data_IF_708165144446
#
_entry.id   IF_708165144446
#
_cell.length_a   1.000
_cell.length_b   1.000
_cell.length_c   1.000
_cell.angle_alpha   90.00
_cell.angle_beta   90.00
_cell.angle_gamma   90.00
#
_symmetry.space_group_name_H-M   'P 1'
#
loop_
_entity.id
_entity.type
_entity.pdbx_description
1 polymer ?
#
# COMPACT_ATOMS: atom_id res chain seq x y z
N UNK A 1 53.69 13.56 -33.32
CA UNK A 1 52.72 12.88 -34.22
C UNK A 1 52.04 12.47 -33.21
N UNK A 2 50.39 12.29 -33.85
CA UNK A 2 49.41 11.21 -32.97
C UNK A 2 49.78 9.83 -32.72
N UNK A 3 49.48 9.83 -31.09
CA UNK A 3 49.01 8.22 -30.83
C UNK A 3 48.07 8.26 -30.96
N UNK A 4 47.55 7.25 -31.58
CA UNK A 4 46.25 6.19 -31.96
C UNK A 4 46.03 5.34 -30.98
N UNK A 5 44.87 5.44 -30.12
CA UNK A 5 44.51 4.52 -28.77
C UNK A 5 43.27 3.80 -30.42
N UNK A 6 43.81 2.40 -29.99
CA UNK A 6 42.92 1.42 -30.27
C UNK A 6 41.50 1.35 -29.11
N UNK A 7 40.41 2.10 -29.73
CA UNK A 7 39.29 1.94 -29.09
C UNK A 7 38.82 0.31 -29.21
N UNK A 8 38.41 -0.94 -28.01
CA UNK A 8 37.90 -1.77 -28.12
C UNK A 8 36.53 -1.69 -28.14
N UNK A 9 35.60 -1.07 -29.26
CA UNK A 9 34.38 -1.39 -29.19
C UNK A 9 33.52 -2.70 -29.00
N UNK A 10 33.33 -3.01 -27.89
CA UNK A 10 32.30 -4.29 -27.53
C UNK A 10 31.58 -4.94 -29.07
N UNK A 11 31.84 -5.45 -29.58
CA UNK A 11 31.12 -6.01 -30.85
C UNK A 11 29.34 -6.67 -29.64
N UNK A 12 28.56 -5.69 -30.27
CA UNK A 12 27.17 -6.74 -30.15
C UNK A 12 26.80 -8.08 -31.03
N UNK A 13 26.86 -8.79 -30.18
CA UNK A 13 27.15 -9.95 -31.04
C UNK A 13 25.78 -10.35 -31.74
N UNK A 14 25.63 -10.89 -33.00
CA UNK A 14 24.52 -11.06 -33.90
C UNK A 14 23.33 -12.13 -33.40
N UNK A 15 22.19 -11.43 -33.51
CA UNK A 15 21.18 -11.81 -32.47
C UNK A 15 20.22 -12.57 -33.62
N UNK A 16 20.58 -13.31 -34.24
CA UNK A 16 20.18 -13.64 -35.57
C UNK A 16 19.14 -15.00 -35.34
N UNK A 17 19.46 -15.70 -33.77
CA UNK A 17 18.76 -16.76 -32.99
C UNK A 17 17.46 -15.86 -32.17
N UNK A 18 17.87 -15.26 -31.49
CA UNK A 18 16.65 -14.23 -31.43
C UNK A 18 15.38 -14.10 -32.42
N UNK A 19 15.95 -13.70 -33.46
CA UNK A 19 14.91 -13.06 -34.73
C UNK A 19 14.21 -14.60 -35.04
N UNK A 20 14.85 -15.74 -35.49
CA UNK A 20 14.23 -16.78 -35.51
C UNK A 20 13.40 -17.93 -34.62
N UNK A 21 13.76 -17.79 -33.12
CA UNK A 21 13.23 -17.81 -31.95
C UNK A 21 11.66 -16.74 -32.24
N UNK A 22 11.93 -15.60 -32.24
CA UNK A 22 10.16 -14.53 -32.19
C UNK A 22 9.60 -15.02 -33.02
N UNK A 23 10.13 -15.33 -34.45
CA UNK A 23 9.28 -15.91 -35.79
C UNK A 23 8.35 -17.27 -35.11
N UNK A 24 9.08 -18.36 -34.86
CA UNK A 24 8.44 -19.53 -34.22
C UNK A 24 7.37 -18.85 -33.44
N UNK A 25 7.61 -18.46 -32.24
CA UNK A 25 6.66 -17.72 -31.44
C UNK A 25 5.24 -17.24 -31.76
N UNK A 26 5.49 -16.24 -32.59
CA UNK A 26 4.32 -15.83 -33.47
C UNK A 26 3.72 -16.51 -34.52
N UNK A 27 4.34 -17.92 -35.09
CA UNK A 27 3.43 -18.79 -35.77
C UNK A 27 3.25 -20.32 -35.20
N UNK A 28 3.82 -20.91 -34.47
CA UNK A 28 3.32 -22.16 -33.40
C UNK A 28 2.10 -22.05 -32.83
N UNK A 29 1.17 -21.34 -33.02
CA UNK A 29 -0.34 -21.27 -32.58
C UNK A 29 -1.18 -20.88 -34.02
N UNK A 30 -0.51 -20.30 -34.89
CA UNK A 30 -1.81 -20.29 -36.31
C UNK A 30 -1.80 -21.95 -36.44
N UNK A 31 -3.17 -22.02 -36.86
CA UNK A 31 -3.69 -23.15 -37.27
C UNK A 31 -3.96 -22.75 -39.04
N UNK A 32 -3.92 -23.66 -39.69
CA UNK A 32 -4.01 -23.83 -40.96
C UNK A 32 -6.06 -23.81 -41.73
N UNK A 33 -6.14 -23.96 -40.76
CA UNK A 33 -7.84 -24.17 -40.62
C UNK A 33 -9.12 -22.74 -40.35
N UNK A 34 -7.88 -21.68 -40.59
CA UNK A 34 -8.88 -20.79 -40.36
C UNK A 34 -8.26 -19.25 -41.38
N UNK A 35 -9.49 -18.85 -42.22
CA UNK A 35 -9.50 -17.79 -42.63
C UNK A 35 -8.46 -16.71 -42.71
N UNK A 36 -7.92 -16.38 -41.51
CA UNK A 36 -6.93 -15.23 -41.48
C UNK A 36 -5.16 -16.17 -41.21
N UNK A 37 -5.14 -17.07 -41.32
CA UNK A 37 -3.88 -17.65 -41.27
C UNK A 37 -3.32 -16.45 -42.14
N UNK A 38 -3.17 -16.75 -43.18
CA UNK A 38 -2.12 -16.13 -44.48
C UNK A 38 -2.18 -14.67 -43.95
N UNK A 39 -3.21 -13.78 -43.39
CA UNK A 39 -2.59 -12.74 -43.17
C UNK A 39 -1.98 -12.65 -41.60
N UNK A 40 -2.03 -13.46 -40.73
CA UNK A 40 -1.25 -13.52 -39.12
C UNK A 40 -0.05 -13.92 -39.61
N UNK A 41 0.30 -15.07 -40.47
CA UNK A 41 1.36 -15.29 -41.35
C UNK A 41 2.56 -14.43 -41.61
N UNK A 42 1.92 -13.49 -42.90
CA UNK A 42 2.46 -12.61 -43.31
C UNK A 42 2.71 -11.31 -42.34
N UNK A 43 2.08 -11.29 -41.17
CA UNK A 43 2.94 -10.14 -40.11
C UNK A 43 3.63 -10.54 -39.64
N UNK A 44 3.63 -12.24 -38.98
CA UNK A 44 5.27 -12.51 -38.34
C UNK A 44 6.24 -12.69 -39.54
N UNK A 45 6.03 -12.76 -40.64
CA UNK A 45 7.06 -12.41 -41.76
C UNK A 45 7.98 -11.02 -42.07
N UNK A 46 6.92 -10.42 -41.28
CA UNK A 46 7.03 -8.47 -42.18
C UNK A 46 8.66 -8.32 -40.64
N UNK A 47 8.06 -9.08 -39.15
CA UNK A 47 8.40 -9.24 -37.84
C UNK A 47 9.97 -9.54 -38.17
N UNK A 48 9.75 -10.69 -38.62
CA UNK A 48 11.10 -11.49 -38.83
C UNK A 48 12.12 -10.63 -40.17
N UNK A 49 11.50 -10.64 -40.92
CA UNK A 49 12.14 -9.54 -42.36
C UNK A 49 12.75 -8.32 -41.25
N UNK A 50 12.15 -7.44 -40.46
CA UNK A 50 12.38 -6.20 -40.27
C UNK A 50 13.42 -6.42 -39.50
N UNK A 51 13.24 -7.77 -38.27
CA UNK A 51 14.31 -7.67 -37.29
C UNK A 51 16.01 -8.69 -37.82
N UNK A 52 15.56 -9.01 -38.90
CA UNK A 52 16.76 -10.07 -39.59
C UNK A 52 17.53 -8.30 -40.20
N UNK A 53 16.91 -7.50 -40.78
CA UNK A 53 17.26 -6.31 -41.71
C UNK A 53 17.82 -5.36 -40.71
N UNK A 54 17.81 -5.04 -39.24
CA UNK A 54 17.92 -4.53 -38.12
C UNK A 54 19.50 -5.14 -37.77
N UNK A 55 19.87 -6.42 -38.11
CA UNK A 55 20.70 -7.10 -37.47
C UNK A 55 21.75 -7.16 -38.90
N UNK A 56 21.57 -6.71 -40.32
CA UNK A 56 22.46 -7.04 -41.29
C UNK A 56 23.95 -6.23 -41.35
N UNK A 57 24.36 -5.25 -40.25
CA UNK A 57 25.74 -4.95 -40.09
C UNK A 57 26.40 -5.76 -39.19
N UNK A 58 25.63 -6.32 -38.17
CA UNK A 58 26.22 -6.97 -37.29
C UNK A 58 26.76 -8.88 -37.61
N UNK A 59 25.45 -8.99 -38.14
CA UNK A 59 25.42 -10.53 -38.77
C UNK A 59 25.69 -10.78 -40.05
N UNK A 60 27.04 -9.77 -41.21
CA UNK A 60 27.47 -10.36 -42.18
C UNK A 60 28.07 -11.30 -42.29
N UNK A 61 28.77 -11.91 -41.12
CA UNK A 61 29.60 -13.59 -41.18
C UNK A 61 28.88 -14.50 -40.62
N UNK A 62 27.82 -14.55 -40.30
CA UNK A 62 26.79 -15.72 -40.02
C UNK A 62 26.41 -16.24 -41.16
N UNK A 63 26.46 -17.26 -41.39
CA UNK A 63 25.52 -18.19 -42.28
C UNK A 63 24.34 -18.25 -42.00
N UNK A 64 23.98 -18.65 -40.57
CA UNK A 64 22.16 -18.57 -40.33
C UNK A 64 21.32 -17.49 -40.54
N UNK A 65 22.48 -16.58 -40.89
CA UNK A 65 21.61 -15.46 -41.29
C UNK A 65 21.30 -15.08 -42.52
N UNK A 66 22.52 -15.70 -42.90
CA UNK A 66 22.15 -15.34 -44.85
C UNK A 66 21.28 -16.61 -44.76
N UNK A 67 21.20 -17.64 -44.39
CA UNK A 67 19.88 -18.53 -44.61
C UNK A 67 18.79 -18.35 -44.23
N UNK A 68 18.61 -17.39 -42.93
CA UNK A 68 17.24 -17.00 -42.90
C UNK A 68 16.62 -15.59 -43.79
N UNK A 69 17.69 -15.24 -44.30
CA UNK A 69 17.22 -13.59 -45.25
C UNK A 69 16.44 -14.45 -46.10
N UNK A 70 16.95 -15.44 -46.70
CA UNK A 70 16.76 -16.43 -48.04
C UNK A 70 15.20 -17.23 -47.84
N UNK A 71 15.55 -17.58 -46.91
CA UNK A 71 14.13 -18.44 -46.30
C UNK A 71 13.16 -17.06 -46.39
N UNK A 72 12.79 -16.17 -45.60
CA UNK A 72 12.21 -15.12 -45.57
C UNK A 72 11.56 -14.44 -46.80
N UNK A 73 12.70 -14.43 -47.55
CA UNK A 73 12.14 -14.25 -49.00
C UNK A 73 11.41 -15.06 -50.00
N UNK A 74 11.57 -16.41 -49.78
CA UNK A 74 10.91 -17.55 -50.01
C UNK A 74 9.42 -17.60 -49.63
N UNK A 75 9.72 -17.89 -48.09
CA UNK A 75 8.13 -17.39 -47.60
C UNK A 75 7.32 -16.75 -47.94
N UNK A 76 7.50 -15.59 -47.91
CA UNK A 76 6.64 -14.09 -48.55
C UNK A 76 6.35 -14.08 -49.68
N UNK A 77 7.17 -14.37 -50.93
CA UNK A 77 7.21 -14.79 -52.53
C UNK A 77 5.40 -16.16 -52.22
N UNK A 78 5.84 -16.93 -51.93
CA UNK A 78 5.28 -18.60 -52.10
C UNK A 78 3.90 -18.20 -51.04
N UNK A 79 3.31 -17.07 -50.22
CA UNK A 79 2.00 -17.16 -49.99
C UNK A 79 1.66 -15.46 -50.09
N UNK A 80 2.83 -14.63 -51.16
CA UNK A 80 1.68 -13.45 -51.61
C UNK A 80 1.86 -11.99 -50.92
N UNK A 81 3.24 -12.34 -49.73
CA UNK A 81 2.70 -11.14 -48.52
C UNK A 81 3.28 -9.76 -49.31
N UNK A 82 2.52 -9.43 -49.03
CA UNK A 82 3.40 -7.52 -49.46
C UNK A 82 4.21 -7.24 -48.41
N UNK A 83 5.41 -6.85 -49.03
CA UNK A 83 6.73 -6.30 -48.03
C UNK A 83 6.28 -5.29 -47.13
N UNK A 84 5.20 -4.66 -47.58
CA UNK A 84 4.73 -3.36 -46.63
C UNK A 84 3.53 -3.49 -45.51
N UNK A 85 2.96 -3.42 -44.42
CA UNK A 85 2.04 -3.81 -43.58
C UNK A 85 2.38 -3.73 -41.80
N UNK A 86 1.75 -3.88 -41.65
CA UNK A 86 1.60 -4.00 -39.84
C UNK A 86 2.55 -5.56 -39.78
N UNK A 87 3.52 -5.46 -38.67
CA UNK A 87 3.87 -6.16 -38.44
C UNK A 87 3.76 -6.54 -36.96
N UNK A 88 3.49 -8.25 -36.46
CA UNK A 88 3.35 -8.81 -35.30
C UNK A 88 4.46 -9.07 -33.93
N UNK A 89 4.32 -8.74 -32.95
CA UNK A 89 5.11 -8.01 -32.20
C UNK A 89 5.21 -8.93 -30.75
N UNK A 90 6.22 -9.78 -30.61
CA UNK A 90 6.35 -10.64 -29.53
C UNK A 90 6.45 -9.64 -27.99
N UNK A 91 6.95 -8.15 -28.24
CA UNK A 91 6.55 -7.43 -27.04
C UNK A 91 5.08 -7.03 -27.24
N UNK A 92 4.16 -7.30 -26.37
CA UNK A 92 2.78 -6.19 -26.37
C UNK A 92 3.95 -4.67 -25.98
N UNK A 93 4.17 -3.51 -26.80
CA UNK A 93 3.94 -2.29 -26.39
C UNK A 93 3.37 -2.60 -24.97
N UNK A 94 3.63 -2.25 -24.02
CA UNK A 94 3.32 -2.06 -22.60
C UNK A 94 3.05 -0.91 -22.65
N UNK A 95 2.02 -0.25 -22.70
CA UNK A 95 1.38 1.30 -22.44
C UNK A 95 2.22 1.80 -21.39
N UNK A 96 3.30 2.39 -21.07
CA UNK A 96 3.89 2.62 -20.05
C UNK A 96 3.01 3.67 -19.66
N UNK A 97 1.79 3.63 -18.65
CA UNK A 97 0.90 4.29 -17.76
C UNK A 97 1.90 4.89 -17.04
N UNK A 98 2.63 6.37 -17.02
CA UNK A 98 3.77 6.62 -15.91
C UNK A 98 2.50 6.85 -14.72
N UNK A 99 1.77 7.06 -14.53
CA UNK A 99 0.42 7.55 -13.59
C UNK A 99 -0.50 6.30 -12.88
N UNK A 100 0.47 5.33 -13.25
CA UNK A 100 -0.07 3.73 -12.82
C UNK A 100 0.97 3.11 -11.60
N UNK A 101 1.05 3.18 -10.77
CA UNK A 101 2.29 2.97 -9.74
C UNK A 101 1.99 1.06 -10.14
N UNK A 102 1.04 0.69 -9.72
CA UNK A 102 0.83 -0.93 -9.87
C UNK A 102 1.48 -1.27 -11.63
N UNK A 103 0.74 -0.75 -12.43
CA UNK A 103 1.98 -0.96 -13.79
C UNK A 103 3.08 -0.44 -14.01
N UNK A 104 3.64 0.54 -13.04
CA UNK A 104 4.97 0.40 -13.20
C UNK A 104 5.82 -0.55 -12.62
N UNK A 105 5.60 -0.64 -11.57
CA UNK A 105 6.03 -2.29 -10.80
C UNK A 105 6.00 -3.25 -11.96
N UNK A 106 4.76 -3.17 -12.47
CA UNK A 106 5.22 -4.76 -12.99
C UNK A 106 5.93 -5.02 -14.46
N UNK A 107 6.02 -3.51 -14.70
CA UNK A 107 7.42 -3.63 -15.90
C UNK A 107 8.52 -3.41 -15.70
N UNK A 108 8.83 -3.28 -14.09
CA UNK A 108 10.40 -2.87 -13.99
C UNK A 108 10.91 -4.11 -13.33
N UNK A 109 9.82 -5.28 -13.04
CA UNK A 109 9.70 -6.93 -12.83
C UNK A 109 9.83 -7.70 -13.80
N UNK A 110 9.52 -7.24 -15.44
CA UNK A 110 9.52 -7.82 -16.14
C UNK A 110 11.00 -8.02 -17.45
N UNK A 111 11.43 -6.95 -16.65
CA UNK A 111 13.20 -6.91 -16.96
C UNK A 111 14.35 -7.49 -16.27
N UNK A 112 13.67 -8.22 -15.02
CA UNK A 112 15.05 -9.07 -13.96
C UNK A 112 13.56 -10.18 -12.91
N UNK A 113 13.94 -11.49 -13.63
CA UNK A 113 13.02 -11.89 -13.42
C UNK A 113 11.85 -12.17 -11.52
N UNK A 114 10.90 -12.81 -11.64
CA UNK A 114 10.10 -12.88 -10.47
C UNK A 114 9.17 -12.19 -10.19
N UNK A 115 7.75 -11.88 -10.49
CA UNK A 115 7.01 -10.69 -10.16
C UNK A 115 6.82 -10.62 -8.63
N UNK A 116 7.80 -9.99 -7.85
CA UNK A 116 7.26 -9.74 -6.68
C UNK A 116 6.22 -8.41 -6.40
N UNK A 117 4.75 -8.70 -5.83
CA UNK A 117 3.89 -7.69 -6.10
C UNK A 117 4.57 -6.67 -4.79
N UNK A 118 3.96 -5.01 -5.31
CA UNK A 118 4.32 -4.41 -3.94
C UNK A 118 4.00 -4.67 -3.25
N UNK A 119 4.59 -4.45 -2.13
CA UNK A 119 4.30 -4.47 -0.24
C UNK A 119 3.85 -3.44 -0.01
N UNK A 120 2.50 -2.89 0.57
CA UNK A 120 2.07 -1.93 1.13
C UNK A 120 2.06 -1.98 2.74
N UNK A 121 1.61 -0.91 2.84
CA UNK A 121 1.95 -0.46 4.79
C UNK A 121 0.31 -0.03 4.46
N UNK A 122 -0.13 -0.23 6.20
CA UNK A 122 -1.43 0.42 6.63
C UNK A 122 -1.41 1.12 8.02
N UNK A 123 -2.29 2.21 7.49
CA UNK A 123 -1.89 3.87 8.86
C UNK A 123 -3.46 3.28 9.15
N UNK A 124 -3.81 3.60 10.52
CA UNK A 124 -5.10 4.17 10.85
C UNK A 124 -5.62 4.98 12.29
N UNK A 125 -6.15 5.83 11.97
CA UNK A 125 -6.37 6.86 13.18
C UNK A 125 -8.12 6.70 13.35
N UNK A 126 -8.86 6.52 14.84
CA UNK A 126 -9.96 6.77 14.94
C UNK A 126 -10.05 6.54 16.44
N UNK A 127 -11.52 6.82 17.21
CA UNK A 127 -11.39 6.83 18.78
C UNK A 127 -10.97 8.62 19.39
N UNK A 128 -10.13 7.75 20.44
CA UNK A 128 -9.49 8.92 21.68
C UNK A 128 -7.84 8.60 20.80
N UNK A 129 -7.37 9.49 20.05
CA UNK A 129 -7.54 9.00 19.13
C UNK A 129 -6.50 7.49 18.79
N UNK A 130 -6.87 6.53 18.44
CA UNK A 130 -6.03 5.47 18.65
C UNK A 130 -5.39 5.11 17.23
N UNK A 131 -4.42 4.98 16.87
CA UNK A 131 -3.10 4.93 15.93
C UNK A 131 -2.64 3.35 15.88
N UNK A 132 -2.82 3.03 14.61
CA UNK A 132 -2.41 1.94 14.03
C UNK A 132 -0.91 2.81 12.84
N UNK A 133 -0.36 2.41 13.29
CA UNK A 133 1.29 2.36 12.44
C UNK A 133 1.30 1.62 11.54
N UNK A 134 2.08 2.01 10.64
CA UNK A 134 2.96 1.61 9.11
C UNK A 134 3.29 -0.25 9.83
N UNK A 135 4.09 0.05 10.88
CA UNK A 135 4.52 -0.84 11.63
C UNK A 135 3.64 -1.69 12.34
N UNK A 136 2.21 -2.00 12.36
CA UNK A 136 1.61 -2.32 13.06
C UNK A 136 1.57 -2.44 14.33
N UNK A 137 2.08 -0.89 14.79
CA UNK A 137 2.20 -1.34 16.33
C UNK A 137 0.88 -0.07 16.49
N UNK A 138 0.04 -0.83 17.74
CA UNK A 138 -1.30 0.03 18.00
C UNK A 138 -1.21 1.47 19.13
N UNK A 139 -1.42 2.28 18.97
CA UNK A 139 -1.14 3.63 20.26
C UNK A 139 -1.99 4.25 20.67
N UNK A 140 -2.18 4.56 21.90
CA UNK A 140 -3.39 5.79 22.32
C UNK A 140 -3.13 6.89 22.72
N UNK A 141 -3.41 8.10 21.76
CA UNK A 141 -2.44 8.96 21.82
C UNK A 141 -3.70 10.18 22.59
N UNK A 142 -3.00 11.08 23.21
CA UNK A 142 -3.53 12.46 23.23
C UNK A 142 -3.41 13.34 22.13
N UNK A 143 -2.35 13.97 21.72
CA UNK A 143 -2.05 14.51 20.79
C UNK A 143 -2.85 15.52 20.35
N UNK A 144 -3.26 16.17 21.15
CA UNK A 144 -4.04 17.93 21.23
C UNK A 144 -3.57 18.76 19.88
N UNK A 145 -4.25 19.20 19.27
CA UNK A 145 -4.07 20.51 18.55
C UNK A 145 -4.10 19.38 16.89
N UNK A 146 -2.67 20.20 16.10
CA UNK A 146 -2.59 20.11 14.78
C UNK A 146 -1.29 18.80 14.64
N UNK A 147 -0.86 17.73 14.10
CA UNK A 147 -0.24 16.67 14.06
C UNK A 147 -0.20 16.39 12.64
N UNK A 148 1.34 15.82 12.03
CA UNK A 148 1.60 15.35 10.39
C UNK A 148 1.36 13.54 10.85
N UNK A 149 0.58 13.10 10.43
CA UNK A 149 0.28 11.63 10.60
C UNK A 149 1.22 11.34 9.12
N UNK A 150 1.63 12.08 8.06
CA UNK A 150 2.55 11.14 7.32
C UNK A 150 2.81 12.76 6.58
N UNK A 151 4.13 12.88 6.43
CA UNK A 151 4.45 14.05 5.90
C UNK A 151 5.99 13.15 5.32
N UNK A 152 5.87 12.84 3.93
CA UNK A 152 6.97 12.28 2.78
C UNK A 152 7.16 12.97 1.61
N UNK A 153 7.93 12.47 0.96
CA UNK A 153 7.61 12.97 -0.50
C UNK A 153 6.77 13.20 -1.46
N UNK A 154 5.74 12.88 -1.31
CA UNK A 154 4.32 12.47 -2.18
C UNK A 154 3.36 12.58 -1.50
N UNK A 155 3.32 12.87 0.07
CA UNK A 155 1.96 13.00 0.94
C UNK A 155 1.90 13.65 2.40
N UNK A 156 1.53 14.87 1.95
CA UNK A 156 1.23 15.20 3.72
C UNK A 156 -0.46 15.10 4.32
N UNK A 157 -0.45 14.40 5.64
CA UNK A 157 -1.64 13.87 5.96
C UNK A 157 -1.43 14.85 7.55
N UNK A 158 -2.58 15.82 7.63
CA UNK A 158 -2.38 16.58 8.88
C UNK A 158 -3.70 16.26 9.73
N UNK A 159 -3.72 16.06 11.04
CA UNK A 159 -4.84 15.80 11.39
C UNK A 159 -5.00 16.76 12.41
N UNK A 160 -6.31 17.14 13.34
CA UNK A 160 -6.40 18.12 14.18
C UNK A 160 -7.58 17.37 15.21
N UNK A 161 -7.01 16.92 16.49
CA UNK A 161 -7.43 16.72 17.45
C UNK A 161 -8.09 17.54 18.34
N UNK A 162 -9.07 17.16 19.12
CA UNK A 162 -9.56 18.22 20.10
C UNK A 162 -10.37 17.50 21.18
N UNK A 163 -10.08 17.78 22.87
CA UNK A 163 -10.57 17.01 23.98
C UNK A 163 -11.75 17.13 23.94
N UNK A 164 -12.66 16.05 24.21
CA UNK A 164 -13.90 15.10 23.80
C UNK A 164 -14.89 16.11 25.20
N UNK A 165 -14.04 16.25 25.86
CA UNK A 165 -14.63 16.51 27.45
C UNK A 165 -13.74 17.43 28.09
N UNK A 166 -13.78 18.85 28.45
CA UNK A 166 -12.87 19.61 28.95
C UNK A 166 -12.20 19.12 30.21
N UNK A 167 -10.56 19.18 30.11
CA UNK A 167 -9.99 18.42 31.21
C UNK A 167 -9.69 17.00 31.24
N UNK A 168 -10.07 16.61 30.00
CA UNK A 168 -9.93 14.84 29.76
C UNK A 168 -8.18 14.96 29.03
N UNK A 169 -7.81 13.49 29.00
CA UNK A 169 -7.13 13.26 28.45
C UNK A 169 -7.31 12.80 27.23
N UNK A 170 -8.74 12.27 27.07
CA UNK A 170 -9.40 11.71 25.42
C UNK A 170 -9.32 13.14 24.77
N UNK A 171 -9.03 12.69 23.80
CA UNK A 171 -8.76 13.78 22.48
C UNK A 171 -9.62 13.10 21.17
N UNK A 172 -9.82 13.71 20.27
CA UNK A 172 -10.45 13.25 19.08
C UNK A 172 -10.40 14.11 17.67
N UNK A 173 -10.64 13.36 16.67
CA UNK A 173 -9.99 14.01 15.46
C UNK A 173 -11.56 14.79 14.84
N UNK A 174 -11.44 16.29 14.05
CA UNK A 174 -12.26 17.38 14.25
C UNK A 174 -11.82 18.02 12.40
N UNK A 175 -10.83 17.48 12.32
CA UNK A 175 -10.37 17.82 11.27
C UNK A 175 -9.34 17.08 10.64
N UNK A 176 -9.33 16.63 8.96
CA UNK A 176 -8.20 16.10 8.29
C UNK A 176 -7.40 16.71 7.05
N UNK A 177 -6.68 16.98 7.18
CA UNK A 177 -6.05 17.76 5.34
C UNK A 177 -5.42 17.24 5.17
N UNK A 178 -5.19 16.47 3.65
CA UNK A 178 -4.67 15.80 2.46
C UNK A 178 -4.25 16.28 1.55
N UNK A 179 -3.13 16.48 1.65
CA UNK A 179 -2.20 17.34 0.60
C UNK A 179 -1.53 16.06 -0.47
N UNK A 180 -1.75 16.38 -1.62
CA UNK A 180 -1.33 15.46 -2.26
C UNK A 180 -0.41 16.06 -3.48
N UNK A 181 0.76 16.18 -2.99
CA UNK A 181 1.90 16.52 -3.50
C UNK A 181 2.20 16.76 -5.41
N UNK A 182 2.50 17.59 -5.82
CA UNK A 182 2.20 17.58 -7.27
C UNK A 182 3.31 16.15 -7.75
N UNK A 183 3.16 15.53 -8.82
CA UNK A 183 3.79 14.90 -9.36
C UNK A 183 3.71 15.02 -10.73
N UNK A 184 4.93 15.23 -11.30
CA UNK A 184 5.24 15.38 -12.64
C UNK A 184 4.28 14.17 -13.77
N UNK A 185 3.52 14.72 -14.65
CA UNK A 185 2.84 14.57 -15.99
C UNK A 185 1.50 14.01 -15.24
N UNK A 186 1.44 13.61 -14.03
CA UNK A 186 0.50 12.79 -13.23
C UNK A 186 -1.00 13.81 -12.87
N UNK A 187 -0.19 14.35 -11.70
CA UNK A 187 -1.62 15.35 -10.90
C UNK A 187 -0.18 16.93 -10.50
N UNK A 188 -1.09 17.71 -10.70
CA UNK A 188 -1.66 18.71 -9.98
C UNK A 188 -1.48 18.62 -9.00
N UNK A 189 -0.33 19.25 -7.94
CA UNK A 189 -0.91 19.33 -6.38
C UNK A 189 -2.43 19.82 -5.93
N UNK A 190 -3.28 18.45 -5.28
CA UNK A 190 -4.72 18.87 -4.94
C UNK A 190 -4.35 18.94 -3.26
N UNK A 191 -5.26 19.27 -2.61
CA UNK A 191 -5.58 19.57 -1.24
C UNK A 191 -6.96 19.27 -1.07
N UNK A 192 -7.50 18.12 -0.10
CA UNK A 192 -8.00 17.53 0.39
C UNK A 192 -8.65 18.08 1.66
N UNK A 193 -9.11 18.85 2.26
CA UNK A 193 -9.88 19.32 3.53
C UNK A 193 -11.28 18.64 4.13
N UNK A 194 -11.19 17.58 5.28
CA UNK A 194 -12.91 17.69 5.64
C UNK A 194 -12.78 17.92 7.52
N UNK A 195 -13.82 18.58 8.04
CA UNK A 195 -13.64 19.43 9.00
C UNK A 195 -15.24 18.41 9.63
N UNK A 196 -15.65 18.46 10.96
CA UNK A 196 -16.64 17.68 11.47
C UNK A 196 -17.95 18.53 11.26
N UNK A 197 -18.80 17.80 10.60
CA UNK A 197 -20.04 18.14 9.73
C UNK A 197 -19.87 18.98 8.48
N UNK A 198 -18.77 18.72 7.43
CA UNK A 198 -18.57 19.17 5.90
C UNK A 198 -17.50 18.00 6.08
N UNK A 199 -17.95 16.89 5.66
CA UNK A 199 -16.75 15.59 4.33
C UNK A 199 -17.39 15.81 3.15
N UNK A 200 -16.78 17.00 2.18
CA UNK A 200 -16.58 17.05 0.58
C UNK A 200 -16.59 16.15 0.23
N UNK A 201 -16.93 15.74 -1.27
CA UNK A 201 -16.37 14.38 -2.11
C UNK A 201 -15.66 15.21 -2.87
N UNK A 202 -14.83 16.28 -2.65
CA UNK A 202 -14.39 17.11 -3.66
C UNK A 202 -12.88 18.06 -3.16
N UNK A 203 -12.04 18.15 -4.06
CA UNK A 203 -10.92 18.64 -3.31
C UNK A 203 -10.82 20.16 -3.04
N UNK A 204 -10.32 21.21 -2.46
CA UNK A 204 -11.15 22.63 -1.65
C UNK A 204 -10.61 23.84 -2.96
N UNK A 205 -10.30 23.51 -4.15
CA UNK A 205 -10.81 23.99 -5.60
C UNK A 205 -11.67 23.74 -5.88
N UNK A 206 -12.46 22.18 -5.68
CA UNK A 206 -14.12 22.33 -6.10
C UNK A 206 -13.99 20.99 -7.39
N UNK A 207 -12.42 20.94 -7.50
CA UNK A 207 -12.49 19.31 -8.68
C UNK A 207 -12.66 18.01 -7.77
N UNK A 208 -13.08 16.74 -8.54
CA UNK A 208 -12.92 15.76 -8.06
C UNK A 208 -11.98 14.49 -8.78
N UNK A 209 -11.14 15.00 -9.14
CA UNK A 209 -10.05 14.74 -9.92
C UNK A 209 -8.73 15.33 -10.10
N UNK A 210 -7.29 14.88 -10.17
CA UNK A 210 -5.74 15.01 -10.65
C UNK A 210 -5.82 14.71 -11.79
N UNK A 211 -4.92 14.85 -13.03
CA UNK A 211 -4.50 14.60 -14.27
C UNK A 211 -5.16 14.82 -15.23
N UNK A 212 -5.14 14.85 -16.54
CA UNK A 212 -5.82 14.79 -17.74
C UNK A 212 -5.93 13.29 -18.09
N UNK A 213 -5.56 12.14 -17.36
CA UNK A 213 -5.41 11.00 -18.64
C UNK A 213 -6.58 9.93 -17.73
N UNK A 214 -7.01 9.30 -18.66
CA UNK A 214 -8.21 8.34 -18.52
C UNK A 214 -7.51 6.80 -18.22
N UNK A 215 -7.15 5.95 -17.12
CA UNK A 215 -8.65 6.68 -16.05
C UNK A 215 -7.17 7.42 -14.88
N UNK A 216 -8.19 8.01 -14.54
CA UNK A 216 -7.87 9.70 -13.55
C UNK A 216 -6.73 8.79 -12.76
N UNK A 217 -5.53 9.49 -12.39
CA UNK A 217 -4.31 9.24 -11.47
C UNK A 217 -4.99 9.41 -10.59
N UNK A 218 -5.41 10.60 -9.85
CA UNK A 218 -6.23 10.35 -8.53
C UNK A 218 -7.49 11.11 -8.60
N UNK A 219 -8.89 10.54 -7.99
CA UNK A 219 -10.05 11.12 -7.76
C UNK A 219 -10.35 10.72 -6.58
N UNK A 220 -11.66 11.40 -6.43
CA UNK A 220 -12.50 11.44 -5.02
C UNK A 220 -13.73 10.49 -5.71
N UNK A 221 -14.17 9.62 -4.37
CA UNK A 221 -15.22 8.85 -4.97
C UNK A 221 -16.19 8.75 -3.46
N UNK A 222 -17.19 9.76 -3.01
CA UNK A 222 -18.31 9.61 -2.61
C UNK A 222 -18.77 7.72 -2.34
N UNK A 223 -19.11 7.18 -1.15
CA UNK A 223 -19.52 5.83 -0.81
C UNK A 223 -20.69 6.12 -0.24
N UNK A 224 -20.90 6.85 1.02
CA UNK A 224 -21.96 7.53 1.87
C UNK A 224 -22.54 8.61 1.94
N UNK A 225 -23.05 9.57 1.56
CA UNK A 225 -23.26 10.94 1.49
C UNK A 225 -23.04 11.53 2.21
N UNK A 226 -22.17 12.47 2.29
CA UNK A 226 -21.05 13.19 3.56
C UNK A 226 -21.03 12.32 4.79
N UNK A 227 -20.70 11.40 4.46
CA UNK A 227 -20.36 10.62 6.04
C UNK A 227 -18.68 9.71 5.60
N UNK A 228 -18.60 9.09 3.55
CA UNK A 228 -17.62 8.40 3.93
C UNK A 228 -17.28 8.84 2.65
N UNK A 229 -15.72 9.38 2.27
CA UNK A 229 -15.56 9.12 0.82
C UNK A 229 -14.01 8.29 0.78
N UNK A 230 -13.91 7.93 -0.48
CA UNK A 230 -12.31 7.18 -0.63
C UNK A 230 -11.62 8.24 -1.69
N UNK A 231 -10.06 8.42 -1.33
CA UNK A 231 -9.08 9.21 -2.45
C UNK A 231 -8.59 7.85 -3.01
N UNK A 232 -8.39 7.96 -4.38
CA UNK A 232 -7.80 6.84 -5.16
C UNK A 232 -6.29 7.24 -5.93
N UNK A 233 -5.24 7.50 -5.59
CA UNK A 233 -4.25 7.92 -6.03
C UNK A 233 -3.20 7.18 -6.58
N UNK A 234 -3.86 6.40 -7.23
CA UNK A 234 -3.46 5.55 -8.48
C UNK A 234 -1.35 5.79 -9.02
N UNK A 235 -1.48 7.12 -9.09
CA UNK A 235 0.31 7.40 -9.30
C UNK A 235 0.99 7.53 -8.28
N UNK A 236 0.58 6.80 -7.27
CA UNK A 236 1.54 6.59 -5.81
C UNK A 236 0.63 5.62 -5.18
N UNK A 237 0.21 4.62 -5.78
CA UNK A 237 -0.35 3.33 -5.54
C UNK A 237 -1.05 3.67 -3.99
N UNK A 238 -1.68 4.70 -3.72
CA UNK A 238 -2.03 5.24 -2.31
C UNK A 238 -3.83 5.16 -2.04
N UNK A 239 -4.27 4.56 -1.19
CA UNK A 239 -6.12 4.82 -1.14
C UNK A 239 -6.15 5.63 0.06
N UNK A 240 -6.84 6.25 0.26
CA UNK A 240 -7.31 7.25 1.72
C UNK A 240 -8.75 7.36 1.72
N UNK A 241 -9.24 6.56 2.78
CA UNK A 241 -10.56 6.46 3.28
C UNK A 241 -10.73 7.90 4.68
N UNK A 242 -12.08 8.53 4.48
CA UNK A 242 -12.13 9.48 5.19
C UNK A 242 -13.96 9.30 5.57
N UNK A 243 -13.63 8.86 7.14
CA UNK A 243 -15.46 9.22 7.16
C UNK A 243 -15.48 9.97 9.05
N UNK A 244 -17.15 10.01 8.31
CA UNK A 244 -17.49 10.74 10.22
C UNK A 244 -18.19 10.10 11.12
N UNK A 245 -18.06 9.87 11.76
CA UNK A 245 -18.80 9.14 12.73
C UNK A 245 -19.11 9.93 13.85
N UNK A 246 -20.60 9.85 14.29
CA UNK A 246 -21.23 10.97 14.71
C UNK A 246 -20.36 12.84 15.01
N UNK A 247 -19.45 13.05 15.74
CA UNK A 247 -19.30 14.48 15.76
C UNK A 247 -17.17 14.16 15.53
N UNK A 248 -16.96 13.15 15.07
CA UNK A 248 -15.33 12.96 14.76
C UNK A 248 -15.24 12.07 13.59
N UNK A 249 -14.04 12.43 13.04
CA UNK A 249 -13.71 12.09 11.80
C UNK A 249 -12.55 10.60 11.97
N UNK A 250 -12.63 9.19 11.54
CA UNK A 250 -11.73 8.40 11.12
C UNK A 250 -10.96 8.76 9.87
N UNK A 251 -9.66 8.17 9.76
CA UNK A 251 -9.02 8.14 8.63
C UNK A 251 -8.40 6.65 8.50
N UNK A 252 -8.26 6.22 7.44
CA UNK A 252 -7.28 4.98 7.03
C UNK A 252 -6.36 4.86 5.81
N UNK A 253 -5.52 4.79 5.89
CA UNK A 253 -4.39 5.13 4.75
C UNK A 253 -4.16 3.55 4.48
N UNK A 254 -3.91 3.23 3.14
CA UNK A 254 -2.58 2.12 2.57
C UNK A 254 -1.83 3.17 1.58
N UNK A 255 -0.75 3.11 1.52
CA UNK A 255 0.66 3.12 1.31
C UNK A 255 1.33 1.94 0.71
N UNK A 256 2.23 2.19 -0.52
CA UNK A 256 3.30 1.13 -1.10
C UNK A 256 4.79 1.51 0.28
N UNK A 257 5.27 0.26 0.82
CA UNK A 257 6.37 0.90 1.29
C UNK A 257 7.09 1.39 1.00
N UNK A 258 7.72 1.15 -0.24
CA UNK A 258 8.49 2.23 -0.49
C UNK A 258 8.84 3.73 -0.50
N UNK A 259 7.45 4.37 -0.40
CA UNK A 259 6.93 5.65 -0.48
C UNK A 259 6.44 6.40 0.69
N UNK A 260 6.06 5.21 0.82
CA UNK A 260 5.73 5.27 2.65
C UNK A 260 6.50 5.46 3.82
N UNK A 261 7.99 5.13 3.03
CA UNK A 261 9.30 5.71 3.94
C UNK A 261 10.15 6.22 3.36
N UNK A 262 9.72 7.16 2.20
CA UNK A 262 10.29 7.91 1.20
C UNK A 262 10.56 9.71 1.84
N UNK A 263 11.03 9.77 3.19
CA UNK A 263 11.08 10.80 3.53
C UNK A 263 12.15 11.34 4.07
N UNK A 264 12.58 12.74 3.96
CA UNK A 264 13.96 13.26 4.31
C UNK A 264 14.20 13.08 6.02
N UNK A 265 15.93 13.41 6.82
CA UNK A 265 15.78 13.34 8.09
C UNK A 265 15.20 14.59 8.43
N UNK A 266 14.88 15.39 8.35
CA UNK A 266 14.29 16.92 8.81
C UNK A 266 11.95 16.27 8.87
N UNK A 267 12.17 15.59 8.70
CA UNK A 267 10.60 14.55 8.68
C UNK A 267 10.13 13.83 9.49
N UNK A 268 10.74 13.83 10.81
CA UNK A 268 11.12 12.65 11.68
C UNK A 268 9.71 12.48 12.40
N UNK A 269 8.72 13.60 12.96
CA UNK A 269 7.74 13.53 13.30
C UNK A 269 6.73 13.43 12.41
N UNK A 270 6.28 11.95 12.01
CA UNK A 270 5.00 11.26 11.07
C UNK A 270 4.68 10.25 12.28
N UNK A 271 3.38 10.46 12.80
CA UNK A 271 2.84 9.57 13.20
C UNK A 271 2.73 8.37 12.95
N UNK A 272 2.27 7.86 11.72
CA UNK A 272 2.26 6.70 10.57
C UNK A 272 3.24 6.00 10.76
N UNK A 273 4.37 6.68 11.03
CA UNK A 273 5.91 5.70 10.74
C UNK A 273 6.56 5.48 11.89
N UNK A 274 6.30 6.40 12.85
CA UNK A 274 7.12 6.25 14.61
C UNK A 274 6.22 5.85 15.76
N UNK A 275 5.27 6.47 15.02
CA UNK A 275 4.19 6.56 16.41
C UNK A 275 4.09 7.86 17.27
N UNK A 276 3.13 8.14 17.94
CA UNK A 276 3.14 9.53 18.75
C UNK A 276 4.27 9.42 19.61
N UNK A 277 4.92 10.65 20.10
CA UNK A 277 5.84 10.95 21.34
C UNK A 277 5.59 10.61 22.37
N UNK A 278 6.16 9.89 23.24
CA UNK A 278 6.14 9.04 24.74
C UNK A 278 5.50 9.74 25.61
N UNK A 279 5.62 11.33 25.50
CA UNK A 279 4.79 12.38 26.18
C UNK A 279 3.20 12.22 25.83
N UNK A 280 3.18 11.96 24.87
CA UNK A 280 1.46 11.94 24.44
C UNK A 280 0.91 10.58 24.18
N UNK A 281 1.62 9.49 25.09
CA UNK A 281 1.14 8.55 25.14
C UNK A 281 -0.01 8.19 26.13
N UNK A 282 -0.71 7.53 26.02
CA UNK A 282 -1.98 7.28 27.27
C UNK A 282 -1.58 5.78 27.72
N UNK A 283 -1.66 4.86 26.27
CA UNK A 283 -1.19 3.57 26.68
C UNK A 283 0.47 3.16 27.70
N UNK A 284 0.21 2.44 28.43
CA UNK A 284 1.65 2.03 29.13
C UNK A 284 1.91 0.53 27.84
N UNK A 285 3.19 1.19 27.30
CA UNK A 285 3.62 0.29 26.54
C UNK A 285 3.05 -1.09 25.26
N UNK A 286 2.08 -0.02 24.83
CA UNK A 286 1.14 -1.05 24.15
C UNK A 286 -0.30 -1.61 24.90
N UNK A 287 -0.44 -1.68 26.45
CA UNK A 287 -1.37 -1.62 26.99
C UNK A 287 -2.52 -0.65 27.36
N UNK A 288 -3.48 -0.55 26.50
CA UNK A 288 -4.68 0.21 27.04
C UNK A 288 -5.39 0.09 28.47
N UNK A 289 -5.00 1.11 29.65
CA UNK A 289 -5.14 0.96 30.91
C UNK A 289 -6.55 1.17 30.94
N UNK A 290 -7.70 -0.21 30.67
CA UNK A 290 -8.97 0.18 31.25
C UNK A 290 -8.88 0.56 32.47
N UNK A 291 -9.59 1.76 32.94
CA UNK A 291 -10.49 1.62 33.82
C UNK A 291 -10.75 0.86 34.72
N UNK A 292 -10.14 -0.15 35.57
CA UNK A 292 -11.14 -1.40 36.39
C UNK A 292 -10.79 -0.22 37.63
N UNK A 293 -12.19 -0.96 37.89
CA UNK A 293 -12.66 -0.28 39.47
C UNK A 293 -11.90 -0.43 40.61
N UNK A 294 -11.35 0.96 40.71
CA UNK A 294 -11.04 0.32 41.80
C UNK A 294 -9.23 1.38 41.88
N UNK A 295 -8.39 1.94 41.13
CA UNK A 295 -7.64 2.40 40.76
C UNK A 295 -7.77 4.30 41.46
N UNK A 296 -7.41 5.05 42.04
CA UNK A 296 -7.44 6.18 42.46
C UNK A 296 -7.00 6.84 41.00
N UNK A 297 -8.57 7.95 40.60
CA UNK A 297 -8.01 9.10 39.72
C UNK A 297 -6.62 9.90 40.64
N UNK A 298 -5.53 10.21 40.27
CA UNK A 298 -4.64 11.43 40.57
C UNK A 298 -5.55 12.20 41.06
N UNK A 299 -5.22 12.46 42.83
CA UNK A 299 -6.03 13.59 43.50
C UNK A 299 -5.99 14.61 43.16
N UNK A 300 -7.07 15.50 42.35
CA UNK A 300 -7.03 16.74 41.47
C UNK A 300 -8.32 16.72 40.85
N UNK A 301 -8.61 15.69 40.17
CA UNK A 301 -10.06 15.48 39.14
C UNK A 301 -11.36 16.01 40.27
N UNK A 302 -11.62 16.82 40.40
CA UNK A 302 -12.76 17.34 41.23
C UNK A 302 -14.07 16.33 40.81
N UNK A 303 -14.76 15.78 41.84
CA UNK A 303 -16.01 14.93 41.20
C UNK A 303 -17.13 15.63 40.44
N UNK A 304 -16.73 15.63 39.38
CA UNK A 304 -18.12 16.05 38.25
C UNK A 304 -18.06 14.75 37.04
N UNK A 305 -18.33 13.76 37.11
CA UNK A 305 -19.20 12.94 36.29
C UNK A 305 -19.24 11.80 37.09
N UNK A 306 -20.43 10.95 37.04
CA UNK A 306 -20.08 9.61 37.13
C UNK A 306 -19.87 9.07 35.60
N UNK A 307 -18.93 8.17 35.37
CA UNK A 307 -18.73 7.97 33.50
C UNK A 307 -20.12 6.72 33.73
N UNK A 308 -21.14 7.59 32.55
CA UNK A 308 -22.04 6.94 31.91
C UNK A 308 -22.65 5.39 31.71
N UNK A 309 -20.93 5.29 31.39
CA UNK A 309 -20.85 3.29 30.87
C UNK A 309 -19.78 2.79 32.18
N UNK A 310 -20.42 2.23 32.95
CA UNK A 310 -19.29 0.74 33.82
C UNK A 310 -18.46 0.20 32.70
N UNK A 311 -17.77 -0.60 33.11
CA UNK A 311 -17.17 -1.88 32.39
C UNK A 311 -17.65 -2.88 31.40
N UNK A 312 -18.63 -3.33 33.16
CA UNK A 312 -19.90 -4.31 32.14
C UNK A 312 -20.83 -3.96 30.90
N UNK A 313 -21.28 -2.80 30.69
CA UNK A 313 -22.57 -1.98 30.13
C UNK A 313 -21.65 -1.69 28.76
N UNK A 314 -20.20 -0.96 29.03
CA UNK A 314 -19.46 -0.53 27.63
C UNK A 314 -18.82 -1.85 26.61
N UNK A 315 -18.53 -3.09 27.75
CA UNK A 315 -18.03 -4.37 27.10
C UNK A 315 -19.01 -4.74 26.67
N UNK A 316 -20.26 -5.11 27.19
CA UNK A 316 -21.87 -5.26 26.41
C UNK A 316 -21.84 -4.62 24.88
N UNK A 317 -21.95 -3.26 24.94
CA UNK A 317 -22.15 -2.24 24.10
C UNK A 317 -21.31 -2.13 23.15
N UNK A 318 -19.74 -2.77 23.15
CA UNK A 318 -19.05 -2.80 22.12
C UNK A 318 -19.40 -4.07 21.50
N UNK A 319 -19.50 -5.49 22.11
CA UNK A 319 -20.06 -6.43 21.40
C UNK A 319 -20.90 -6.47 20.70
N UNK A 320 -21.89 -5.76 20.52
CA UNK A 320 -22.91 -5.50 19.69
C UNK A 320 -22.57 -5.26 18.42
N UNK A 321 -21.43 -5.13 18.34
CA UNK A 321 -20.47 -4.98 16.87
C UNK A 321 -19.52 -5.44 16.27
N UNK A 322 -18.75 -5.61 17.51
CA UNK A 322 -17.13 -6.41 17.20
C UNK A 322 -17.53 -7.50 18.23
N UNK A 323 -17.26 -9.18 17.96
CA UNK A 323 -17.51 -10.12 18.70
C UNK A 323 -16.36 -10.14 19.33
N UNK A 324 -15.12 -10.23 18.29
CA UNK A 324 -14.05 -10.44 18.61
C UNK A 324 -13.11 -9.61 19.64
N UNK A 325 -12.31 -10.01 20.41
CA UNK A 325 -11.88 -8.96 21.63
C UNK A 325 -10.78 -8.71 21.36
N UNK A 326 -10.23 -8.15 20.12
CA UNK A 326 -9.16 -7.56 19.63
C UNK A 326 -9.05 -5.78 19.97
N UNK A 327 -7.50 -5.12 19.80
CA UNK A 327 -7.33 -4.02 19.89
C UNK A 327 -8.86 -3.35 19.75
N UNK A 328 -9.31 -3.61 18.36
CA UNK A 328 -10.70 -2.17 18.14
C UNK A 328 -11.68 -2.26 19.12
N UNK A 329 -11.85 -3.92 20.03
CA UNK A 329 -12.69 -3.46 20.83
C UNK A 329 -12.30 -3.55 22.14
N UNK A 330 -11.42 -3.53 22.64
CA UNK A 330 -10.63 -2.72 23.79
C UNK A 330 -10.80 -1.31 23.46
N UNK A 331 -10.69 -0.49 22.28
CA UNK A 331 -10.21 0.73 22.12
C UNK A 331 -12.06 1.10 22.10
N UNK A 332 -12.66 0.62 21.77
CA UNK A 332 -14.08 1.21 21.93
C UNK A 332 -14.73 0.69 23.30
N UNK A 333 -14.01 -0.07 24.12
CA UNK A 333 -14.55 -0.48 25.09
C UNK A 333 -13.98 0.96 26.31
N UNK A 334 -12.57 1.23 26.04
CA UNK A 334 -11.97 2.61 26.69
C UNK A 334 -12.48 3.84 26.19
N UNK A 335 -13.06 4.08 25.26
CA UNK A 335 -13.70 5.04 24.18
C UNK A 335 -15.13 5.34 25.04
N UNK A 336 -15.68 4.16 25.07
CA UNK A 336 -16.98 4.63 26.04
C UNK A 336 -16.81 4.84 27.61
N UNK A 337 -15.73 4.53 28.63
CA UNK A 337 -15.17 4.56 29.63
C UNK A 337 -14.91 5.96 29.95
N UNK A 338 -14.11 6.62 28.83
CA UNK A 338 -13.42 7.70 28.99
C UNK A 338 -14.61 8.78 28.30
N UNK A 339 -15.44 9.00 27.17
CA UNK A 339 -15.92 9.51 27.14
C UNK A 339 -17.40 10.22 27.30
N UNK A 340 -18.02 8.82 27.50
CA UNK A 340 -19.55 8.34 27.29
C UNK A 340 -20.07 8.76 26.63
N UNK A 341 -19.15 8.59 25.16
CA UNK A 341 -20.12 8.61 23.75
C UNK A 341 -20.00 7.32 22.57
N UNK A 342 -21.87 7.04 22.59
CA UNK A 342 -21.83 6.12 22.04
C UNK A 342 -21.26 5.43 20.76
N UNK A 343 -21.27 6.63 20.22
CA UNK A 343 -20.83 6.89 18.75
C UNK A 343 -19.30 6.18 18.31
N UNK A 344 -18.41 6.22 19.40
CA UNK A 344 -16.97 5.93 19.45
C UNK A 344 -17.14 4.11 19.16
N UNK A 345 -18.24 3.08 19.60
CA UNK A 345 -18.62 1.93 18.76
C UNK A 345 -18.70 2.29 17.63
N UNK A 346 -19.04 2.81 16.63
CA UNK A 346 -19.08 2.63 15.26
C UNK A 346 -17.63 3.33 14.84
N UNK A 347 -17.48 4.08 15.52
CA UNK A 347 -15.66 4.87 15.04
C UNK A 347 -14.84 2.98 14.95
N UNK A 348 -15.03 2.72 16.12
CA UNK A 348 -13.78 1.69 16.07
C UNK A 348 -14.37 0.17 15.33
N UNK A 349 -15.37 -0.07 15.12
CA UNK A 349 -16.44 -0.53 14.05
C UNK A 349 -15.97 -0.98 12.70
N UNK A 350 -15.50 0.64 12.15
CA UNK A 350 -15.74 0.91 11.21
C UNK A 350 -14.05 1.22 10.67
N UNK A 351 -13.19 1.17 11.85
CA UNK A 351 -11.97 1.29 11.29
C UNK A 351 -11.26 -0.53 11.60
N UNK A 352 -12.20 -1.08 11.69
CA UNK A 352 -12.10 -2.43 11.96
C UNK A 352 -12.13 -2.72 10.36
N UNK A 353 -13.22 -2.35 9.87
CA UNK A 353 -13.68 -2.78 8.06
C UNK A 353 -12.71 -2.48 7.51
N UNK A 354 -12.21 -0.72 7.89
CA UNK A 354 -10.50 -0.12 6.73
C UNK A 354 -9.99 -1.20 7.02
N UNK A 355 -9.62 -1.71 8.01
CA UNK A 355 -8.78 -2.79 8.18
C UNK A 355 -8.50 -3.66 7.02
N UNK A 356 -9.74 -4.36 7.10
CA UNK A 356 -10.15 -5.54 6.11
C UNK A 356 -10.79 -5.20 4.90
N UNK A 357 -10.46 -3.59 4.30
CA UNK A 357 -10.88 -3.40 3.31
C UNK A 357 -8.96 -3.29 2.57
N UNK A 358 -7.92 -2.58 3.37
CA UNK A 358 -6.67 -1.97 2.95
C UNK A 358 -5.60 -2.90 3.64
N UNK A 359 -5.52 -3.30 4.63
CA UNK A 359 -4.49 -4.30 5.32
C UNK A 359 -3.99 -5.45 4.33
N UNK A 360 -3.09 -5.51 3.79
CA UNK A 360 -2.33 -6.21 2.92
C UNK A 360 -2.56 -7.80 3.31
N UNK A 361 -2.18 -7.75 4.67
CA UNK A 361 -2.06 -9.05 5.64
C UNK A 361 -3.54 -9.45 5.96
N UNK A 362 -3.73 -10.61 5.93
CA UNK A 362 -5.09 -10.93 6.70
C UNK A 362 -4.72 -11.46 8.21
N UNK A 363 -3.54 -11.99 8.06
CA UNK A 363 -3.54 -12.48 9.90
C UNK A 363 -2.63 -11.42 10.62
N UNK A 364 -2.65 -10.31 10.46
CA UNK A 364 -2.30 -9.44 11.27
C UNK A 364 -3.45 -8.09 11.01
N UNK A 365 -4.97 -8.36 10.74
CA UNK A 365 -6.10 -7.56 10.82
C UNK A 365 -6.06 -7.21 12.63
N UNK A 366 -6.00 -8.65 13.21
CA UNK A 366 -6.25 -8.17 14.35
C UNK A 366 -5.56 -8.39 14.94
N UNK A 367 -4.63 -7.70 16.26
CA UNK A 367 -4.31 -7.74 17.28
C UNK A 367 -4.75 -7.76 18.55
N UNK A 368 -4.31 -8.80 19.42
CA UNK A 368 -4.80 -9.22 20.81
C UNK A 368 -3.68 -8.91 21.74
N UNK A 369 -4.06 -8.21 23.23
CA UNK A 369 -3.59 -8.20 24.36
C UNK A 369 -2.49 -9.08 24.47
N UNK A 370 -1.30 -9.04 24.74
CA UNK A 370 -0.70 -10.44 25.40
C UNK A 370 -1.12 -10.53 26.83
N UNK A 371 -1.70 -12.09 26.45
CA UNK A 371 -2.26 -12.53 27.86
C UNK A 371 -0.52 -12.86 28.78
N UNK A 372 -0.07 -11.83 29.57
CA UNK A 372 0.46 -12.56 30.52
C UNK A 372 -0.15 -12.88 31.52
N UNK A 373 -0.07 -14.13 31.24
CA UNK A 373 -1.04 -15.17 32.31
C UNK A 373 -1.20 -16.44 31.87
N UNK A 374 -0.35 -16.88 31.37
CA UNK A 374 -0.47 -18.29 31.89
C UNK A 374 0.85 -19.35 30.91
N UNK A 375 2.00 -19.52 31.73
CA UNK A 375 2.65 -21.02 31.25
C UNK A 375 3.53 -20.99 31.97
N UNK A 376 4.34 -20.46 33.00
CA UNK A 376 5.79 -21.33 32.71
C UNK A 376 5.79 -22.87 32.50
N UNK A 377 6.64 -23.01 31.33
CA UNK A 377 6.99 -24.41 30.83
C UNK A 377 7.85 -24.63 31.71
N UNK A 378 7.35 -25.62 32.89
CA UNK A 378 8.16 -26.51 33.41
C UNK A 378 9.28 -26.69 32.51
N UNK A 379 10.44 -26.89 32.58
CA UNK A 379 11.58 -27.59 32.31
C UNK A 379 11.78 -28.67 32.96
N UNK A 380 11.34 -29.89 32.87
CA UNK A 380 12.10 -31.09 33.85
C UNK A 380 13.18 -30.94 32.57
N UNK A 381 13.95 -30.58 33.54
CA UNK A 381 15.64 -30.36 33.12
C UNK A 381 15.86 -31.84 33.80
N UNK A 382 15.92 -32.89 32.58
CA UNK A 382 16.93 -33.77 32.79
C UNK A 382 18.55 -33.73 32.85
N UNK A 383 19.06 -33.12 34.15
CA UNK A 383 20.24 -32.67 34.21
C UNK A 383 21.40 -33.09 35.19
N UNK A 384 21.30 -34.63 35.98
CA UNK A 384 22.13 -34.57 36.52
C UNK A 384 23.56 -35.18 35.98
N UNK A 385 24.61 -34.03 35.89
CA UNK A 385 25.86 -34.50 35.42
C UNK A 385 26.66 -34.86 36.78
N UNK A 386 27.03 -36.14 36.85
CA UNK A 386 27.98 -37.27 37.27
C UNK A 386 28.92 -36.89 38.46
N UNK A 387 28.71 -37.38 38.98
CA UNK A 387 30.35 -38.14 40.02
C UNK A 387 30.50 -39.38 40.18
N UNK A 388 31.40 -39.74 39.93
CA UNK A 388 32.21 -41.01 40.63
C UNK A 388 32.19 -42.65 39.77
N UNK A 389 33.11 -42.99 39.05
CA UNK A 389 33.47 -44.45 38.55
C UNK A 389 33.65 -45.40 39.90
N UNK A 390 33.67 -46.46 39.91
CA UNK A 390 34.36 -47.63 40.25
C UNK A 390 33.94 -47.69 41.67
N UNK A 391 33.41 -49.30 41.72
CA UNK A 391 33.75 -50.51 42.27
C UNK A 391 33.32 -51.91 41.16
N UNK A 392 34.33 -52.52 41.41
CA UNK A 392 33.81 -54.15 40.50
C UNK A 392 32.76 -54.78 41.02
N UNK A 393 32.14 -55.64 40.76
CA UNK A 393 32.19 -57.00 40.82
C UNK A 393 31.13 -57.89 39.89
#
# INVERSE_FOLDING_TARGET
MVTSSGDCQLQTPCRIQKCTTDFVSLTSHLNSAIDSFDVEFCKALRAYSACTQRNSKVCRGNLVYHSAVLGIGDLMSQRNCSKDGPTSSTNPEVVHDPCNYSGRQATRDYHGGEQIPPTYFFCGLFGDPHLRTFKDHFQTCKVEGAWPLIDNNYLSVQVTNVPVVPGSSATATNKITIIFKSYQDCTDQKVYQAVTDDLPAAFVDGTTSGGDGDPKSLHIVERVSGKYVEMHARYIGTTVFVRQLGRYLTLSIRMPEELALAYEESQDLQLCVNGCPSSERIDDSGHLPLPVKGQLLPSGASSHTRSIYTLESATTKCHEKMLLKDIYFHSCVFDLLTTGDANFTAAAHSALQDVEALHPRKERWHIFPNNEGSVQRGEFGLGLVGFLLLVFL
#
